data_IF_283603496888
#
_entry.id   IF_283603496888
#
_cell.length_a   1.000
_cell.length_b   1.000
_cell.length_c   1.000
_cell.angle_alpha   90.00
_cell.angle_beta   90.00
_cell.angle_gamma   90.00
#
_symmetry.space_group_name_H-M   'P 1'
#
loop_
_entity.id
_entity.type
_entity.pdbx_description
1 polymer ?
#
# COMPACT_ATOMS: atom_id res chain seq x y z
N UNK A 1 16.61 -19.28 35.87
CA UNK A 1 15.97 -18.56 35.37
C UNK A 1 16.34 -18.25 33.36
N UNK A 2 16.06 -19.71 32.73
CA UNK A 2 16.19 -19.55 31.69
C UNK A 2 14.92 -20.04 30.66
N UNK A 3 13.74 -19.86 31.17
CA UNK A 3 13.00 -20.15 30.27
C UNK A 3 11.45 -19.00 30.13
N UNK A 4 12.44 -17.83 29.75
CA UNK A 4 11.30 -16.73 29.76
C UNK A 4 10.95 -16.08 28.62
N UNK A 5 12.73 -16.39 27.10
CA UNK A 5 12.91 -15.44 26.24
C UNK A 5 12.43 -16.36 24.91
N UNK A 6 12.01 -17.71 25.12
CA UNK A 6 12.00 -18.45 23.57
C UNK A 6 10.47 -18.19 23.07
N UNK A 7 9.40 -17.23 23.70
CA UNK A 7 8.28 -16.96 22.89
C UNK A 7 7.68 -15.64 22.42
N UNK A 8 9.17 -14.70 22.65
CA UNK A 8 9.00 -13.30 21.43
C UNK A 8 9.70 -13.17 20.68
N UNK A 9 10.53 -14.40 19.80
CA UNK A 9 11.16 -14.31 18.78
C UNK A 9 10.66 -15.40 17.41
N UNK A 10 9.12 -15.73 17.46
CA UNK A 10 9.20 -16.80 16.72
C UNK A 10 7.46 -16.65 16.33
N UNK A 11 6.72 -15.33 16.81
CA UNK A 11 5.36 -15.34 16.99
C UNK A 11 5.14 -13.99 16.13
N UNK A 12 5.93 -12.95 15.34
CA UNK A 12 5.05 -11.97 14.11
C UNK A 12 5.69 -11.77 13.25
N UNK A 13 5.09 -12.18 12.03
CA UNK A 13 6.16 -12.50 10.85
C UNK A 13 5.36 -11.00 10.62
N UNK A 14 6.66 -10.21 9.80
CA UNK A 14 6.35 -8.97 8.93
C UNK A 14 4.94 -9.25 8.54
N UNK A 15 3.88 -8.55 8.39
CA UNK A 15 3.09 -8.54 7.77
C UNK A 15 3.37 -8.74 6.04
N UNK A 16 3.28 -9.46 5.32
CA UNK A 16 3.44 -9.15 3.52
C UNK A 16 2.41 -8.67 2.86
N UNK A 17 2.59 -7.79 2.19
CA UNK A 17 1.32 -7.30 1.46
C UNK A 17 2.24 -7.14 -0.17
N UNK A 18 0.90 -7.66 -0.66
CA UNK A 18 0.92 -8.10 -2.10
C UNK A 18 0.17 -6.83 -2.87
N UNK A 19 0.04 -6.08 -4.18
CA UNK A 19 -0.58 -4.52 -4.64
C UNK A 19 -0.66 -5.17 -5.96
N UNK A 20 -2.05 -5.43 -6.42
CA UNK A 20 -2.43 -5.57 -8.35
C UNK A 20 -3.25 -4.01 -8.75
N UNK A 21 -2.55 -3.83 -9.49
CA UNK A 21 -2.90 -2.38 -10.19
C UNK A 21 -2.55 -2.33 -11.59
N UNK A 22 -3.59 -1.57 -11.74
CA UNK A 22 -3.51 -1.19 -13.24
C UNK A 22 -3.58 0.36 -13.30
N UNK A 23 -3.34 1.35 -14.44
CA UNK A 23 -3.04 2.40 -15.01
C UNK A 23 -3.95 2.98 -15.68
N UNK A 24 -4.94 3.32 -15.46
CA UNK A 24 -6.25 4.02 -16.75
C UNK A 24 -5.98 5.17 -17.41
N UNK A 25 -5.81 5.51 -18.26
CA UNK A 25 -5.73 7.42 -18.98
C UNK A 25 -7.09 7.82 -19.12
N UNK A 26 -7.45 8.56 -18.32
CA UNK A 26 -9.20 9.14 -19.00
C UNK A 26 -8.61 10.05 -20.07
N UNK A 27 -10.02 10.24 -20.85
CA UNK A 27 -10.24 11.50 -21.77
C UNK A 27 -9.86 12.80 -21.58
N UNK A 28 -9.56 12.89 -19.99
CA UNK A 28 -9.58 14.24 -19.97
C UNK A 28 -8.22 14.23 -20.06
N UNK A 29 -7.30 13.41 -19.94
CA UNK A 29 -5.49 14.10 -20.27
C UNK A 29 -4.90 13.41 -18.55
N UNK A 30 -5.64 12.78 -17.58
CA UNK A 30 -5.79 12.22 -15.89
C UNK A 30 -5.36 11.25 -16.31
N UNK A 31 -4.47 10.36 -15.57
CA UNK A 31 -4.01 9.19 -14.75
C UNK A 31 -4.90 8.82 -13.78
N UNK A 32 -5.19 7.90 -13.35
CA UNK A 32 -6.38 6.71 -12.46
C UNK A 32 -5.34 5.33 -12.27
N UNK A 33 -4.74 5.92 -11.14
CA UNK A 33 -4.36 3.86 -10.47
C UNK A 33 -5.27 3.39 -9.57
N UNK A 34 -5.79 2.81 -10.07
CA UNK A 34 -6.83 1.90 -9.28
C UNK A 34 -5.89 0.35 -9.06
N UNK A 35 -6.13 -0.06 -7.86
CA UNK A 35 -5.55 -1.06 -7.11
C UNK A 35 -6.46 -1.85 -6.46
N UNK A 36 -5.75 -2.96 -5.75
CA UNK A 36 -6.13 -3.47 -4.28
C UNK A 36 -5.13 -3.89 -3.67
N UNK A 37 -4.64 -3.80 -2.59
CA UNK A 37 -3.90 -4.03 -1.65
C UNK A 37 -4.51 -5.09 -0.96
N UNK A 38 -3.46 -6.73 -0.62
CA UNK A 38 -3.94 -7.55 0.08
C UNK A 38 -2.22 -7.95 1.00
N UNK A 39 -3.02 -8.08 2.11
CA UNK A 39 -2.12 -9.07 3.48
C UNK A 39 -2.64 -10.30 3.60
N UNK A 40 -1.66 -11.05 4.21
CA UNK A 40 -1.68 -11.86 4.21
C UNK A 40 -2.25 -12.34 5.90
N UNK A 41 -2.54 -11.58 6.76
CA UNK A 41 -3.37 -11.56 8.09
C UNK A 41 -5.01 -11.48 7.88
N UNK A 42 -5.60 -11.83 8.33
CA UNK A 42 -7.04 -11.63 8.02
C UNK A 42 -7.89 -10.61 8.90
N UNK A 43 -7.01 -10.70 10.24
CA UNK A 43 -7.57 -10.12 11.91
C UNK A 43 -6.77 -8.57 12.00
N UNK A 44 -6.11 -8.23 11.34
CA UNK A 44 -5.23 -7.04 11.54
C UNK A 44 -5.21 -5.89 11.14
N UNK A 45 -6.08 -4.94 11.53
CA UNK A 45 -6.57 -3.26 11.41
C UNK A 45 -5.36 -2.50 11.67
N UNK A 46 -4.72 -2.64 10.53
CA UNK A 46 -3.46 -1.48 10.23
C UNK A 46 -3.83 -0.74 8.95
N UNK A 47 -3.45 0.63 9.29
CA UNK A 47 -3.44 1.85 8.47
C UNK A 47 -2.03 1.47 7.27
N UNK A 48 -2.62 1.55 6.05
CA UNK A 48 -1.01 1.12 4.89
C UNK A 48 -1.13 3.08 4.14
N UNK A 49 0.22 3.16 4.02
CA UNK A 49 0.41 3.90 3.23
C UNK A 49 0.68 3.39 1.66
N UNK A 50 -0.21 3.66 0.54
CA UNK A 50 -0.31 3.69 -0.66
C UNK A 50 0.11 5.20 -1.30
N UNK A 51 1.41 4.66 -1.82
CA UNK A 51 2.10 6.13 -2.55
C UNK A 51 2.53 6.02 -3.78
N UNK A 52 1.46 6.83 -4.81
CA UNK A 52 1.53 7.04 -6.25
C UNK A 52 2.48 8.33 -6.50
N UNK A 53 3.58 7.59 -7.13
CA UNK A 53 4.70 8.56 -7.93
C UNK A 53 4.48 8.61 -9.51
N UNK A 54 4.24 9.89 -9.31
CA UNK A 54 4.43 10.29 -10.77
C UNK A 54 5.13 11.48 -11.56
N UNK A 55 4.89 11.64 -12.51
CA UNK A 55 6.18 12.78 -13.17
C UNK A 55 5.48 14.43 -13.27
N UNK A 56 6.06 14.81 -12.55
CA UNK A 56 5.38 16.66 -12.56
C UNK A 56 5.73 16.83 -11.06
N UNK A 57 5.36 18.23 -11.10
CA UNK A 57 5.58 18.92 -10.20
C UNK A 57 4.50 18.45 -8.68
N UNK A 58 3.22 17.81 -8.86
CA UNK A 58 2.44 17.06 -8.28
C UNK A 58 2.58 15.74 -7.83
N UNK A 59 3.99 15.45 -8.44
CA UNK A 59 4.22 13.67 -8.97
C UNK A 59 4.24 12.82 -7.57
N UNK A 60 3.76 13.45 -6.74
CA UNK A 60 3.63 12.62 -5.05
C UNK A 60 2.26 12.45 -4.59
N UNK A 61 1.30 11.78 -4.89
CA UNK A 61 0.26 11.37 -3.74
C UNK A 61 0.58 10.21 -2.71
N UNK A 62 0.12 10.53 -2.02
CA UNK A 62 0.19 9.75 -0.89
C UNK A 62 -1.53 9.54 0.09
N UNK A 63 -2.15 8.51 -0.13
CA UNK A 63 -3.06 8.03 0.17
C UNK A 63 -3.21 7.17 1.54
N UNK A 64 -3.81 7.01 2.83
CA UNK A 64 -3.53 6.05 3.45
C UNK A 64 -5.05 5.02 3.61
N UNK A 65 -4.83 4.18 3.77
CA UNK A 65 -5.99 2.95 3.30
C UNK A 65 -6.32 2.39 4.91
N UNK A 66 -7.21 2.42 4.90
CA UNK A 66 -7.46 1.53 5.98
C UNK A 66 -8.05 0.25 6.26
N UNK A 67 -7.06 -0.82 6.46
CA UNK A 67 -6.97 -2.00 5.96
C UNK A 67 -8.01 -3.11 6.92
N UNK A 68 -9.39 -2.51 6.71
CA UNK A 68 -10.87 -3.28 7.69
C UNK A 68 -10.62 -4.80 7.90
N UNK A 69 -10.16 -5.78 6.67
CA UNK A 69 -9.72 -6.90 5.99
C UNK A 69 -8.26 -7.15 5.43
N UNK A 70 -8.15 -8.46 4.99
CA UNK A 70 -7.28 -8.78 4.43
C UNK A 70 -7.12 -7.95 2.88
N UNK A 71 -7.77 -7.30 2.60
CA UNK A 71 -7.52 -6.68 1.49
C UNK A 71 -8.19 -4.65 1.62
N UNK A 72 -7.64 -3.92 0.58
CA UNK A 72 -8.27 -2.86 0.65
C UNK A 72 -8.07 -2.43 -0.48
N UNK A 73 -9.29 -1.56 -1.37
CA UNK A 73 -8.82 -0.66 -2.85
C UNK A 73 -8.57 0.65 -2.52
N UNK A 74 -8.00 0.99 -3.60
CA UNK A 74 -7.72 2.37 -3.81
C UNK A 74 -8.08 2.64 -5.07
N UNK A 75 -7.92 4.00 -5.06
CA UNK A 75 -8.32 4.97 -6.46
C UNK A 75 -7.23 6.23 -6.71
N UNK A 76 -6.70 6.56 -6.88
CA UNK A 76 -5.64 7.55 -6.87
C UNK A 76 -5.34 8.42 -8.62
N UNK A 77 -6.06 9.43 -8.42
CA UNK A 77 -5.85 10.32 -10.00
C UNK A 77 -4.43 11.25 -9.83
N UNK A 78 -3.77 11.01 -10.93
CA UNK A 78 -2.91 11.90 -10.98
C UNK A 78 -3.15 12.89 -12.74
N UNK A 79 -2.13 13.79 -12.20
CA UNK A 79 -2.21 14.92 -13.75
C UNK A 79 -0.92 14.46 -14.50
N UNK A 80 0.33 13.96 -13.66
CA UNK A 80 1.28 13.37 -13.98
C UNK A 80 1.28 12.01 -14.87
N UNK A 81 2.29 11.63 -15.60
CA UNK A 81 2.19 10.15 -15.96
C UNK A 81 2.58 9.25 -14.47
N UNK A 82 1.88 8.03 -14.18
CA UNK A 82 2.20 7.31 -13.54
C UNK A 82 3.40 6.54 -13.42
N UNK A 83 4.44 6.70 -12.54
CA UNK A 83 6.19 5.92 -12.74
C UNK A 83 5.71 4.38 -11.98
N UNK A 84 5.15 4.46 -10.54
CA UNK A 84 5.10 3.65 -9.86
C UNK A 84 3.80 3.66 -8.47
N UNK A 85 3.69 2.84 -7.73
CA UNK A 85 2.98 2.89 -7.01
C UNK A 85 3.40 2.26 -5.94
N UNK A 86 3.71 2.94 -4.43
CA UNK A 86 4.98 2.45 -3.31
C UNK A 86 3.69 1.92 -2.31
N UNK A 87 3.85 0.81 -1.64
CA UNK A 87 3.30 -0.03 -0.72
C UNK A 87 4.21 0.73 0.60
N UNK A 88 3.63 1.12 1.41
CA UNK A 88 4.19 1.64 2.79
C UNK A 88 5.29 1.94 2.71
N UNK A 89 5.90 3.63 1.98
CA UNK A 89 7.14 4.22 2.25
C UNK A 89 8.06 4.13 3.09
N UNK A 90 7.01 4.15 3.86
CA UNK A 90 7.75 4.19 5.69
C UNK A 90 8.29 2.95 6.15
N UNK A 91 8.24 1.97 5.30
CA UNK A 91 8.77 0.68 6.12
C UNK A 91 10.21 0.60 5.88
N UNK A 92 11.04 0.50 6.75
CA UNK A 92 12.67 0.36 6.35
C UNK A 92 13.11 -0.71 6.93
#
# INVERSE_FOLDING_TARGET
LRYFFARWVEGTGVPEFSADYVILRTRSGKFIARGTVKQNYDNLRLPVDVQLRSEGSEGLKTVTLDMQESSADFNIESDGKPIEVVIDPGYK
#
